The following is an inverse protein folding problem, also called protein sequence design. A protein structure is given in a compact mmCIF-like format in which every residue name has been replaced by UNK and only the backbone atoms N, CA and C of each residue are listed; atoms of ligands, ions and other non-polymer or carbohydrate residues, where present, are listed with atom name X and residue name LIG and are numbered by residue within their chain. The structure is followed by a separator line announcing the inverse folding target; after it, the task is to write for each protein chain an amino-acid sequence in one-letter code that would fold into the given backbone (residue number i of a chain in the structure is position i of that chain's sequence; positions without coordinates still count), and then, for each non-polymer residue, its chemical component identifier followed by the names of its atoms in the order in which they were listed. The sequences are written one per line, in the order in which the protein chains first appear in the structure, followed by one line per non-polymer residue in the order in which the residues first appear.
data_IF_354806501557
#
_entry.id   IF_354806501557
#
_cell.length_a   1.000
_cell.length_b   1.000
_cell.length_c   1.000
_cell.angle_alpha   90.00
_cell.angle_beta   90.00
_cell.angle_gamma   90.00
#
_symmetry.space_group_name_H-M   'P 1'
#
loop_
_entity.id
_entity.type
_entity.pdbx_description
1 polymer ?
#
# COMPACT_ATOMS: atom_id res chain seq x y z
N UNK A 1 62.98 -52.71 -7.62
CA UNK A 1 63.27 -52.08 -8.68
C UNK A 1 61.59 -51.37 -8.77
N UNK A 2 61.93 -49.99 -8.67
CA UNK A 2 60.22 -48.73 -8.07
C UNK A 2 59.05 -49.01 -8.85
N UNK A 3 58.12 -49.51 -8.57
CA UNK A 3 57.03 -48.87 -9.29
C UNK A 3 56.20 -48.29 -9.29
N UNK A 4 55.69 -47.53 -10.74
CA UNK A 4 54.49 -46.70 -11.06
C UNK A 4 54.10 -45.63 -10.28
N UNK A 5 54.03 -44.66 -10.64
CA UNK A 5 52.99 -43.13 -11.41
C UNK A 5 52.06 -42.97 -10.81
N UNK A 6 51.41 -42.31 -10.49
CA UNK A 6 49.95 -41.55 -10.40
C UNK A 6 49.95 -40.36 -10.57
N UNK A 7 49.73 -39.31 -11.62
CA UNK A 7 49.76 -37.76 -11.23
C UNK A 7 47.82 -37.66 -10.66
N UNK A 8 47.81 -37.09 -9.55
CA UNK A 8 46.00 -36.02 -9.74
C UNK A 8 46.58 -35.19 -9.18
N UNK A 9 46.10 -34.04 -10.41
CA UNK A 9 46.07 -32.83 -10.21
C UNK A 9 44.81 -32.16 -9.60
N UNK A 10 44.72 -31.70 -8.40
CA UNK A 10 43.44 -30.79 -7.74
C UNK A 10 42.92 -29.97 -8.31
N UNK A 11 42.51 -29.85 -9.38
CA UNK A 11 41.55 -28.55 -9.84
C UNK A 11 40.56 -28.16 -9.20
N UNK A 12 40.68 -27.62 -7.83
CA UNK A 12 39.97 -26.56 -7.40
C UNK A 12 38.68 -25.69 -8.10
N UNK A 13 37.80 -26.41 -8.34
CA UNK A 13 36.28 -25.29 -9.03
C UNK A 13 35.39 -25.12 -7.61
N UNK A 14 35.86 -23.30 -7.75
CA UNK A 14 35.21 -22.74 -7.30
C UNK A 14 34.11 -22.17 -7.75
N UNK A 15 33.09 -22.87 -7.75
CA UNK A 15 31.11 -22.59 -8.16
C UNK A 15 30.31 -21.15 -7.38
N UNK A 16 30.66 -20.53 -8.27
CA UNK A 16 29.76 -19.40 -7.45
C UNK A 16 28.35 -19.80 -7.67
N UNK A 17 27.94 -20.25 -5.94
CA UNK A 17 26.77 -20.07 -5.44
C UNK A 17 25.85 -18.91 -5.99
N UNK A 18 25.16 -18.77 -7.00
CA UNK A 18 24.60 -17.91 -7.17
C UNK A 18 23.09 -18.18 -6.29
N UNK A 19 22.90 -17.94 -5.12
CA UNK A 19 21.80 -17.29 -4.16
C UNK A 19 20.91 -16.57 -5.29
N UNK A 20 19.82 -17.12 -5.85
CA UNK A 20 18.93 -16.74 -6.36
C UNK A 20 18.16 -16.50 -5.11
N UNK A 21 18.01 -15.37 -4.48
CA UNK A 21 16.71 -15.16 -3.52
C UNK A 21 15.54 -14.75 -4.56
N UNK A 22 14.86 -16.01 -4.57
CA UNK A 22 13.63 -16.19 -4.53
C UNK A 22 12.69 -15.13 -3.60
N UNK A 23 12.59 -13.85 -4.03
CA UNK A 23 11.52 -13.14 -3.44
C UNK A 23 9.96 -14.07 -3.89
N UNK A 24 9.63 -14.49 -2.75
CA UNK A 24 8.44 -15.10 -2.90
C UNK A 24 7.25 -14.30 -3.88
N UNK A 25 7.34 -14.31 -5.22
CA UNK A 25 5.88 -13.71 -5.19
C UNK A 25 4.64 -14.58 -5.43
N UNK A 26 3.98 -14.28 -3.78
CA UNK A 26 2.69 -14.49 -3.58
C UNK A 26 1.90 -13.44 -4.71
N UNK A 27 0.22 -13.55 -4.62
CA UNK A 27 0.04 -12.35 -5.42
C UNK A 27 -0.20 -10.99 -4.17
N UNK A 28 0.89 -10.52 -4.38
CA UNK A 28 0.88 -9.20 -4.04
C UNK A 28 -0.51 -8.23 -3.93
N UNK A 29 -1.42 -8.51 -2.81
CA UNK A 29 -2.25 -7.56 -3.09
C UNK A 29 -2.41 -5.96 -3.85
N UNK A 30 -2.80 -5.96 -4.81
CA UNK A 30 -2.70 -4.36 -5.50
C UNK A 30 -3.63 -3.42 -4.50
N UNK A 31 -2.85 -2.98 -3.94
CA UNK A 31 -3.58 -2.23 -2.96
C UNK A 31 -3.55 -0.70 -3.98
N UNK A 32 -2.69 -0.71 -5.38
CA UNK A 32 -2.67 -0.09 -5.82
C UNK A 32 -4.20 0.55 -6.60
N UNK A 33 -5.06 1.64 -7.22
CA UNK A 33 -6.03 2.05 -7.77
C UNK A 33 -6.94 2.96 -6.87
N UNK A 34 -8.20 2.91 -7.76
CA UNK A 34 -9.07 4.01 -7.51
C UNK A 34 -9.99 3.24 -6.06
N UNK A 35 -10.23 3.55 -5.01
CA UNK A 35 -10.95 3.76 -3.93
C UNK A 35 -12.12 4.82 -3.40
N UNK A 36 -13.41 3.77 -3.84
CA UNK A 36 -14.25 5.08 -3.98
C UNK A 36 -15.51 4.69 -2.22
N UNK A 37 -15.53 5.19 -1.59
CA UNK A 37 -16.96 5.41 -0.94
C UNK A 37 -17.47 6.43 0.17
N UNK A 38 -17.49 6.60 1.34
CA UNK A 38 -17.71 7.67 2.03
C UNK A 38 -16.90 8.26 2.79
N UNK A 39 -17.37 9.46 3.74
CA UNK A 39 -16.70 9.80 5.08
C UNK A 39 -17.82 10.42 5.48
N UNK A 40 -17.79 10.48 6.49
CA UNK A 40 -18.36 11.25 7.89
C UNK A 40 -17.70 11.96 8.74
N UNK A 41 -18.65 12.61 9.61
CA UNK A 41 -18.30 13.75 10.60
C UNK A 41 -18.61 13.40 12.12
N UNK A 42 -17.51 13.28 12.90
CA UNK A 42 -17.98 13.06 14.40
C UNK A 42 -18.50 11.60 14.82
N UNK A 43 -19.87 11.48 14.63
CA UNK A 43 -19.99 10.09 15.35
C UNK A 43 -21.36 9.63 14.12
N UNK A 44 -21.60 10.70 13.23
CA UNK A 44 -22.23 10.29 12.12
C UNK A 44 -21.91 9.57 11.12
N UNK A 45 -23.33 8.68 10.92
CA UNK A 45 -22.97 7.62 9.56
C UNK A 45 -22.21 7.99 8.45
N UNK A 46 -21.32 7.51 7.77
CA UNK A 46 -20.62 8.29 6.38
C UNK A 46 -21.65 8.57 5.22
N UNK A 47 -21.58 10.06 5.04
CA UNK A 47 -22.28 10.24 4.05
C UNK A 47 -21.83 11.55 2.94
N UNK A 48 -20.88 11.82 3.23
CA UNK A 48 -19.84 12.27 1.74
C UNK A 48 -19.28 11.69 0.94
N UNK A 49 -18.82 11.54 -0.30
CA UNK A 49 -18.85 11.56 -1.14
C UNK A 49 -16.81 11.81 -0.74
N UNK A 50 -16.59 10.20 -0.72
CA UNK A 50 -14.83 10.20 -1.15
C UNK A 50 -14.19 8.89 -1.51
N UNK A 51 -13.15 9.54 -2.37
CA UNK A 51 -12.52 8.63 -3.60
C UNK A 51 -11.03 9.25 -3.09
N UNK A 52 -10.14 8.20 -3.22
CA UNK A 52 -8.28 8.25 -2.90
C UNK A 52 -8.25 6.84 -4.13
N UNK A 53 -6.78 7.59 -4.74
CA UNK A 53 -6.03 7.18 -5.65
C UNK A 53 -5.15 6.88 -4.84
N UNK A 54 -4.76 5.04 -4.57
CA UNK A 54 -3.88 4.91 -4.06
C UNK A 54 -2.40 4.05 -5.12
N UNK A 55 -1.42 5.05 -5.33
CA UNK A 55 -0.65 4.85 -6.32
C UNK A 55 0.45 4.18 -5.76
N UNK A 56 1.72 3.52 -7.00
CA UNK A 56 2.55 2.95 -6.08
C UNK A 56 3.54 3.85 -5.64
N UNK A 57 4.90 2.95 -4.97
CA UNK A 57 5.69 3.80 -3.84
C UNK A 57 5.11 4.89 -3.09
N UNK A 58 3.99 4.55 -2.65
CA UNK A 58 3.55 5.04 -1.25
C UNK A 58 2.98 6.19 -1.84
N UNK A 59 2.81 6.64 -2.94
CA UNK A 59 1.71 8.05 -3.60
C UNK A 59 0.64 7.95 -3.07
N UNK A 60 -0.40 8.94 -2.43
CA UNK A 60 -1.73 9.05 -2.56
C UNK A 60 -2.49 10.34 -3.17
N UNK A 61 -3.58 9.68 -3.61
CA UNK A 61 -3.94 11.24 -4.21
C UNK A 61 -5.08 11.50 -3.87
N UNK A 62 -6.21 12.63 -3.02
CA UNK A 62 -7.44 12.50 -2.88
C UNK A 62 -8.09 13.34 -4.20
N UNK A 63 -9.15 12.41 -4.80
CA UNK A 63 -9.51 12.83 -6.22
C UNK A 63 -11.40 12.91 -5.92
N UNK A 64 -11.63 14.20 -6.65
CA UNK A 64 -13.24 14.11 -6.62
C UNK A 64 -13.91 13.45 -7.60
N UNK A 65 -15.08 13.47 -7.63
CA UNK A 65 -16.22 11.73 -8.66
C UNK A 65 -15.52 12.35 -10.06
N UNK A 66 -15.34 13.86 -10.78
CA UNK A 66 -15.12 14.04 -11.51
C UNK A 66 -13.79 12.94 -12.09
N UNK A 67 -12.05 12.03 -11.21
CA UNK A 67 -11.28 12.38 -11.27
C UNK A 67 -10.74 13.09 -10.97
N UNK A 68 -10.52 14.88 -10.97
CA UNK A 68 -9.65 15.32 -10.76
C UNK A 68 -8.65 15.68 -9.57
N UNK A 69 -7.32 15.57 -9.05
CA UNK A 69 -7.01 15.58 -7.89
C UNK A 69 -7.03 16.73 -6.95
N UNK A 70 -7.68 16.47 -6.27
CA UNK A 70 -7.47 17.37 -4.96
C UNK A 70 -6.67 17.68 -3.70
N UNK A 71 -5.90 16.83 -3.42
CA UNK A 71 -5.08 16.54 -2.24
C UNK A 71 -4.12 15.03 -3.13
N UNK A 72 -2.85 15.57 -2.44
CA UNK A 72 -1.37 14.73 -2.16
C UNK A 72 -1.10 14.19 -1.13
N UNK A 73 -0.32 13.10 -1.07
CA UNK A 73 0.06 12.80 0.27
C UNK A 73 1.25 11.83 -0.34
N UNK A 74 0.62 10.59 1.09
CA UNK A 74 1.35 9.46 1.32
C UNK A 74 0.55 8.23 2.07
N UNK A 75 0.91 6.86 1.64
CA UNK A 75 0.32 5.71 2.41
C UNK A 75 0.96 4.67 2.48
N UNK A 76 0.69 3.98 3.41
CA UNK A 76 1.23 2.84 3.75
C UNK A 76 1.09 1.88 4.42
N UNK A 77 1.05 0.62 4.23
CA UNK A 77 0.06 -0.82 4.76
C UNK A 77 0.94 -1.41 5.45
N UNK A 78 0.80 -1.97 7.12
CA UNK A 78 1.35 -2.47 7.85
C UNK A 78 0.23 -3.99 8.31
N UNK A 79 0.43 -5.26 7.45
CA UNK A 79 -0.63 -6.30 7.72
C UNK A 79 -1.78 -5.90 7.39
N UNK A 80 -2.70 -5.47 8.02
CA UNK A 80 -4.36 -5.10 7.49
C UNK A 80 -4.15 -4.13 7.88
N UNK A 81 -3.23 -2.64 8.53
CA UNK A 81 -3.20 -1.83 9.01
C UNK A 81 -3.27 -0.84 7.69
N UNK A 82 -4.20 0.01 7.07
CA UNK A 82 -3.51 1.10 6.44
C UNK A 82 -3.44 2.74 7.12
N UNK A 83 -2.65 3.46 6.77
CA UNK A 83 -2.48 4.58 6.93
C UNK A 83 -2.22 5.74 6.06
N UNK A 84 -2.45 6.73 5.69
CA UNK A 84 -1.97 7.38 5.34
C UNK A 84 -2.74 9.14 5.50
N UNK A 85 -1.99 9.88 4.54
CA UNK A 85 -2.12 11.40 4.89
C UNK A 85 -2.03 12.01 3.47
N UNK A 86 -3.19 13.52 3.37
CA UNK A 86 -2.92 14.16 2.31
C UNK A 86 -3.03 15.40 2.53
N UNK A 87 -2.72 16.48 1.62
CA UNK A 87 -2.79 17.72 1.94
C UNK A 87 -3.50 18.38 0.44
N UNK A 88 -4.54 19.17 0.94
CA UNK A 88 -5.32 19.21 0.17
C UNK A 88 -4.44 20.56 -0.78
N UNK A 89 -4.51 20.48 -2.06
CA UNK A 89 -3.96 21.49 -3.49
C UNK A 89 -4.22 23.05 -2.88
N UNK A 90 -5.91 23.29 -2.77
CA UNK A 90 -6.08 24.21 -2.75
C UNK A 90 -6.71 25.19 -1.45
N UNK A 91 -5.87 24.44 -0.48
CA UNK A 91 -5.91 25.09 0.85
C UNK A 91 -4.96 23.92 1.77
N UNK A 92 -4.34 24.77 2.91
CA UNK A 92 -3.49 24.33 3.88
C UNK A 92 -3.91 23.29 5.06
N UNK A 93 -5.00 22.84 4.11
CA UNK A 93 -5.54 21.30 5.29
C UNK A 93 -4.50 19.76 4.80
N UNK A 94 -4.52 19.40 6.11
CA UNK A 94 -3.85 17.88 6.23
C UNK A 94 -5.08 17.15 6.84
N UNK A 95 -5.15 15.87 6.35
CA UNK A 95 -5.92 14.73 6.53
C UNK A 95 -5.02 13.55 6.62
N UNK A 96 -5.12 13.14 8.46
CA UNK A 96 -4.90 11.68 8.11
C UNK A 96 -5.71 10.46 8.16
N UNK A 97 -5.58 9.31 7.47
CA UNK A 97 -6.89 8.39 7.41
C UNK A 97 -5.98 7.27 8.39
N UNK A 98 -6.84 6.58 9.03
CA UNK A 98 -6.61 5.20 9.52
C UNK A 98 -7.32 3.98 8.88
N UNK A 99 -7.27 2.97 8.62
CA UNK A 99 -8.38 1.80 8.56
C UNK A 99 -7.79 0.59 8.09
N UNK A 100 -8.60 -0.36 8.57
CA UNK A 100 -8.24 -1.55 8.62
C UNK A 100 -8.73 -2.11 7.11
N UNK A 101 -7.44 -2.69 6.32
CA UNK A 101 -7.79 -3.40 4.90
C UNK A 101 -8.27 -4.67 5.07
N UNK A 102 -9.49 -5.38 4.61
CA UNK A 102 -10.24 -6.83 4.34
C UNK A 102 -9.44 -7.05 2.61
N UNK A 103 -8.46 -7.75 2.74
CA UNK A 103 -8.25 -8.08 0.94
C UNK A 103 -9.13 -8.65 0.51
N UNK A 104 -10.06 -9.51 1.16
CA UNK A 104 -10.47 -10.58 0.42
C UNK A 104 -12.23 -10.00 -0.53
N UNK A 105 -12.29 -9.28 0.55
CA UNK A 105 -13.55 -8.26 0.04
C UNK A 105 -13.01 -6.61 -0.99
N UNK A 106 -11.72 -6.29 -0.74
CA UNK A 106 -11.12 -4.74 -1.52
C UNK A 106 -12.03 -3.73 -0.48
N UNK A 107 -12.06 -4.28 0.55
CA UNK A 107 -12.80 -2.92 1.47
C UNK A 107 -11.96 -2.48 2.50
N UNK A 108 -11.40 -0.79 3.12
CA UNK A 108 -10.91 -0.01 3.71
C UNK A 108 -12.10 0.82 4.73
N UNK A 109 -11.76 0.50 5.87
CA UNK A 109 -12.85 1.04 6.81
C UNK A 109 -12.35 1.79 7.61
N UNK A 110 -12.49 2.75 8.86
CA UNK A 110 -11.42 3.07 9.79
C UNK A 110 -12.10 4.58 10.02
N UNK A 111 -10.98 5.44 10.88
CA UNK A 111 -11.33 6.92 10.97
C UNK A 111 -10.10 7.39 10.26
N UNK A 112 -10.80 9.09 10.44
CA UNK A 112 -10.14 9.89 9.91
C UNK A 112 -10.24 11.24 10.82
N UNK A 113 -9.01 12.62 10.63
CA UNK A 113 -8.45 13.07 11.45
C UNK A 113 -7.81 14.51 10.80
N UNK A 114 -7.90 16.02 11.38
CA UNK A 114 -7.00 16.79 11.27
C UNK A 114 -5.78 17.05 11.58
N UNK A 115 -4.61 17.17 10.26
CA UNK A 115 -3.33 17.05 10.83
C UNK A 115 -2.83 15.86 10.51
N UNK A 116 -1.94 15.76 11.99
CA UNK A 116 -1.70 14.35 11.57
C UNK A 116 -2.49 13.40 13.02
N UNK A 117 -3.58 13.67 13.62
CA UNK A 117 -4.20 13.15 14.35
C UNK A 117 -5.24 11.92 13.35
N UNK A 118 -4.90 10.92 13.41
CA UNK A 118 -5.94 9.79 12.47
C UNK A 118 -7.62 9.25 13.32
N UNK A 119 -7.84 10.15 13.99
CA UNK A 119 -8.70 10.66 15.14
C UNK A 119 -9.90 11.78 15.22
N UNK A 120 -10.70 12.16 15.62
CA UNK A 120 -11.56 13.44 15.60
C UNK A 120 -12.08 14.07 14.38
N UNK A 121 -12.04 13.31 13.37
CA UNK A 121 -12.84 14.33 12.13
C UNK A 121 -14.17 13.02 12.06
N UNK A 122 -13.96 11.31 12.39
CA UNK A 122 -15.25 11.09 12.04
C UNK A 122 -14.81 9.66 11.23
N UNK A 123 -15.68 8.66 11.36
CA UNK A 123 -15.42 7.60 10.07
C UNK A 123 -15.33 7.33 8.65
N UNK A 124 -14.66 6.79 7.63
CA UNK A 124 -14.72 6.31 6.37
C UNK A 124 -14.68 4.84 6.32
N UNK A 125 -15.43 4.60 4.66
CA UNK A 125 -14.71 3.33 4.53
C UNK A 125 -14.75 4.10 2.75
N UNK A 126 -14.79 2.78 2.17
CA UNK A 126 -13.72 2.81 0.89
C UNK A 126 -13.81 1.30 0.31
N UNK A 127 -13.96 1.29 -1.09
CA UNK A 127 -14.11 0.16 -1.96
C UNK A 127 -13.65 0.09 -2.85
N UNK A 128 -12.75 -0.64 -3.37
CA UNK A 128 -12.01 -0.80 -4.62
C UNK A 128 -12.81 -2.16 -5.80
N UNK A 129 -13.44 -1.63 -6.96
CA UNK A 129 -13.60 -2.38 -8.05
C UNK A 129 -12.80 -2.74 -8.68
N UNK A 130 -12.83 -3.72 -8.87
CA UNK A 130 -11.83 -4.49 -10.18
C UNK A 130 -12.63 -4.85 -11.32
N UNK A 131 -12.54 -4.11 -12.44
CA UNK A 131 -13.01 -4.45 -14.04
C UNK A 131 -12.94 -6.09 -13.80
N UNK A 132 -13.25 -7.21 -14.40
CA UNK A 132 -13.34 -8.78 -14.65
C UNK A 132 -13.10 -8.42 -16.24
#
# INVERSE_FOLDING_TARGET
MKQLVMAATLLLYLVPIVSCNKKEEGPAFATEGIWTGKLGSGNDVPDQPFQIRVKPRGLLERVNGGGEVRGIGSWKVTGNEFTAHYDFIESNGRISLKGNLNKENLQLAGTWGSGDAFTGGGSWFASKFIEQ
#
